data_IF_482009901083
#
_entry.id   IF_482009901083
#
_cell.length_a   1.000
_cell.length_b   1.000
_cell.length_c   1.000
_cell.angle_alpha   90.00
_cell.angle_beta   90.00
_cell.angle_gamma   90.00
#
_symmetry.space_group_name_H-M   'P 1'
#
loop_
_entity.id
_entity.type
_entity.pdbx_description
1 polymer ?
#
# COMPACT_ATOMS: atom_id res chain seq x y z
N UNK A 1 -4.43 29.30 60.38
CA UNK A 1 -3.44 27.93 60.37
C UNK A 1 -4.07 27.32 59.29
N UNK A 2 -2.98 26.97 58.65
CA UNK A 2 -3.05 26.15 57.25
C UNK A 2 -3.11 26.74 56.04
N UNK A 3 -1.66 27.31 55.70
CA UNK A 3 -1.04 27.56 54.63
C UNK A 3 -1.37 26.94 53.62
N UNK A 4 -1.38 26.85 51.98
CA UNK A 4 -1.44 25.67 51.49
C UNK A 4 -0.33 26.37 50.44
N UNK A 5 1.08 25.61 50.55
CA UNK A 5 1.65 25.74 49.62
C UNK A 5 1.76 25.76 48.21
N UNK A 6 1.36 26.23 47.24
CA UNK A 6 1.48 26.06 45.79
C UNK A 6 2.74 25.83 44.99
N UNK A 7 3.20 24.67 45.17
CA UNK A 7 4.37 24.43 44.36
C UNK A 7 4.38 23.98 43.01
N UNK A 8 4.61 24.98 42.08
CA UNK A 8 4.51 25.10 41.16
C UNK A 8 5.75 24.76 39.95
N UNK A 9 5.96 23.43 39.57
CA UNK A 9 7.09 22.41 39.49
C UNK A 9 7.27 23.05 37.49
N UNK A 10 8.12 24.14 37.23
CA UNK A 10 8.30 24.10 35.86
C UNK A 10 9.27 23.47 35.30
N UNK A 11 8.61 21.92 35.10
CA UNK A 11 9.08 20.96 33.69
C UNK A 11 9.96 22.53 32.59
N UNK A 12 11.63 22.10 32.92
CA UNK A 12 12.23 23.14 31.49
C UNK A 12 12.13 21.39 30.78
N UNK A 13 11.22 21.49 29.88
CA UNK A 13 11.59 20.69 28.44
C UNK A 13 13.46 21.32 27.77
N UNK A 14 14.57 20.66 28.43
CA UNK A 14 15.76 21.30 27.54
C UNK A 14 15.45 19.95 26.16
N UNK A 15 14.49 20.49 24.99
CA UNK A 15 15.17 20.05 24.23
C UNK A 15 16.53 20.27 23.18
N UNK A 16 16.93 18.70 23.51
CA UNK A 16 18.23 17.91 22.63
C UNK A 16 17.78 18.26 21.50
N UNK A 17 17.74 19.33 20.68
CA UNK A 17 18.18 19.06 19.19
C UNK A 17 19.29 17.52 18.95
N UNK A 18 18.67 16.50 18.58
CA UNK A 18 19.20 15.04 17.56
C UNK A 18 20.30 16.09 16.74
N UNK A 19 21.46 16.48 17.31
CA UNK A 19 22.35 16.91 16.31
C UNK A 19 22.54 15.52 14.87
N UNK A 20 22.04 15.77 14.00
CA UNK A 20 22.62 15.32 12.70
C UNK A 20 23.58 14.86 12.71
N UNK A 21 24.28 13.67 12.55
CA UNK A 21 25.84 13.29 12.56
C UNK A 21 25.83 13.08 11.24
N UNK A 22 26.59 13.94 11.13
CA UNK A 22 27.61 14.07 9.63
C UNK A 22 27.84 12.71 9.31
N UNK A 23 27.27 11.96 7.91
CA UNK A 23 27.78 10.68 7.71
C UNK A 23 29.39 11.21 6.93
N UNK A 24 30.65 10.57 7.85
CA UNK A 24 31.77 10.88 7.92
C UNK A 24 32.07 10.31 6.17
N UNK A 25 32.40 11.64 5.44
CA UNK A 25 32.96 10.81 3.96
C UNK A 25 34.09 10.19 3.81
N UNK A 26 34.14 8.93 3.59
CA UNK A 26 34.87 8.24 2.99
C UNK A 26 36.09 8.61 1.89
N UNK A 27 37.07 8.73 1.95
CA UNK A 27 37.20 9.19 0.61
C UNK A 27 36.81 8.87 -0.46
N UNK A 28 36.73 8.91 -1.79
CA UNK A 28 35.84 8.33 -2.92
C UNK A 28 34.38 7.63 -2.73
N UNK A 29 34.04 7.79 -1.67
CA UNK A 29 32.34 7.11 -1.65
C UNK A 29 31.23 8.22 -1.61
N UNK A 30 30.67 8.45 -2.94
CA UNK A 30 29.41 8.68 -3.50
C UNK A 30 28.66 8.83 -2.74
N UNK A 31 27.71 10.14 -2.30
CA UNK A 31 26.55 10.32 -1.38
C UNK A 31 25.27 10.90 -2.40
N UNK A 32 24.00 10.26 -2.38
CA UNK A 32 23.20 10.76 -2.89
C UNK A 32 21.75 10.81 -1.61
N UNK A 33 21.01 11.95 -1.86
CA UNK A 33 20.38 12.25 -0.60
C UNK A 33 18.62 12.56 -1.68
N UNK A 34 17.57 11.62 -0.85
CA UNK A 34 15.88 11.98 -1.65
C UNK A 34 15.13 12.14 -0.69
N UNK A 35 14.31 12.92 -0.98
CA UNK A 35 13.40 13.69 -0.04
C UNK A 35 11.96 13.50 -0.44
N UNK A 36 11.50 13.56 0.28
CA UNK A 36 9.66 14.15 -0.74
C UNK A 36 9.45 15.26 -0.64
N UNK A 37 9.94 16.33 -0.14
CA UNK A 37 10.25 17.86 -0.36
C UNK A 37 11.51 18.28 -1.30
N UNK A 38 12.47 17.18 -2.20
CA UNK A 38 13.24 17.49 -2.66
C UNK A 38 13.23 18.02 -4.41
N UNK A 39 14.06 18.19 -5.08
CA UNK A 39 13.90 18.62 -6.61
C UNK A 39 14.67 17.98 -7.35
N UNK A 40 14.43 17.22 -8.48
CA UNK A 40 15.03 17.01 -9.58
C UNK A 40 16.05 17.37 -10.30
N UNK A 41 16.08 18.65 -10.10
CA UNK A 41 17.14 19.40 -10.87
C UNK A 41 18.02 19.95 -10.01
N UNK A 42 17.93 19.69 -8.53
CA UNK A 42 19.08 19.83 -7.72
C UNK A 42 20.01 18.87 -8.10
N UNK A 43 21.27 18.77 -7.22
CA UNK A 43 22.47 17.78 -7.52
C UNK A 43 21.90 16.36 -6.43
N UNK A 44 21.64 16.56 -5.60
CA UNK A 44 20.90 15.39 -4.64
C UNK A 44 22.26 15.41 -3.42
N UNK A 45 23.29 15.72 -3.55
CA UNK A 45 24.88 15.92 -2.85
C UNK A 45 24.54 16.21 -1.23
N UNK A 46 23.13 17.06 -1.14
CA UNK A 46 22.75 17.79 0.32
C UNK A 46 21.83 17.08 0.75
N UNK A 47 21.72 16.53 1.98
CA UNK A 47 20.28 15.98 2.54
C UNK A 47 19.40 17.13 3.18
N UNK A 48 19.61 18.44 3.00
CA UNK A 48 18.84 19.87 3.32
C UNK A 48 18.86 20.52 2.35
N UNK A 49 18.14 20.70 1.29
CA UNK A 49 18.16 21.97 1.02
C UNK A 49 19.01 23.38 1.54
N UNK A 50 19.83 23.92 0.59
CA UNK A 50 20.67 24.96 0.78
C UNK A 50 19.43 26.31 1.07
N UNK A 51 20.25 27.42 1.31
CA UNK A 51 19.79 28.89 2.26
C UNK A 51 19.12 29.58 0.62
N UNK A 52 19.50 28.95 -0.27
CA UNK A 52 19.60 29.61 -1.36
C UNK A 52 18.57 28.87 -2.47
N UNK A 53 17.78 28.12 -2.10
CA UNK A 53 16.98 26.77 -2.33
C UNK A 53 17.82 26.24 -3.74
N UNK A 54 18.81 26.89 -4.15
CA UNK A 54 19.52 26.36 -5.87
C UNK A 54 20.27 24.75 -5.62
N UNK A 55 20.21 23.96 -4.38
CA UNK A 55 20.44 23.04 -3.98
C UNK A 55 19.77 21.83 -3.19
N UNK A 56 20.01 20.85 -3.18
CA UNK A 56 19.64 19.80 -2.21
C UNK A 56 19.22 18.37 -2.62
N UNK A 57 18.31 17.48 -1.64
CA UNK A 57 18.13 16.09 -2.22
C UNK A 57 16.93 16.22 -3.57
N UNK A 58 17.33 14.87 -4.02
CA UNK A 58 16.69 14.20 -5.31
C UNK A 58 15.34 14.22 -4.74
N UNK A 59 14.23 14.78 -5.93
CA UNK A 59 12.85 14.07 -5.00
C UNK A 59 12.44 12.98 -5.15
N UNK A 60 13.43 12.07 -6.49
CA UNK A 60 12.83 10.63 -6.56
C UNK A 60 14.16 9.82 -6.72
N UNK A 61 13.93 8.75 -6.62
CA UNK A 61 14.77 7.57 -6.65
C UNK A 61 15.25 7.54 -8.01
N UNK A 62 14.12 7.44 -9.43
CA UNK A 62 14.55 7.82 -10.76
C UNK A 62 15.67 9.07 -10.98
N UNK A 63 15.21 9.92 -10.29
CA UNK A 63 16.25 10.84 -10.32
C UNK A 63 18.02 10.61 -9.81
N UNK A 64 18.01 9.95 -8.80
CA UNK A 64 19.16 9.43 -8.06
C UNK A 64 19.70 8.54 -9.07
N UNK A 65 18.96 7.20 -9.35
CA UNK A 65 19.54 6.61 -10.20
C UNK A 65 20.19 7.07 -11.68
N UNK A 66 19.46 7.75 -12.42
CA UNK A 66 19.97 8.85 -13.60
C UNK A 66 21.29 9.23 -13.09
N UNK A 67 21.51 9.91 -11.81
CA UNK A 67 22.57 10.82 -11.60
C UNK A 67 23.92 9.59 -11.23
N UNK A 68 23.76 8.19 -10.93
CA UNK A 68 24.64 7.39 -10.62
C UNK A 68 25.04 6.48 -12.05
N UNK A 69 24.25 6.59 -12.98
CA UNK A 69 24.31 5.91 -14.49
C UNK A 69 24.93 7.47 -14.76
N UNK A 70 24.82 8.42 -14.93
CA UNK A 70 25.91 9.74 -15.58
C UNK A 70 26.92 9.87 -14.80
N UNK A 71 27.09 9.18 -13.25
CA UNK A 71 28.83 9.17 -12.94
C UNK A 71 29.51 8.61 -13.23
N UNK A 72 28.80 6.82 -13.50
CA UNK A 72 29.21 5.53 -14.15
C UNK A 72 29.97 5.88 -15.67
N UNK A 73 28.91 6.50 -16.32
CA UNK A 73 29.49 7.16 -17.69
C UNK A 73 30.39 7.71 -18.14
N UNK A 74 30.58 8.61 -16.93
CA UNK A 74 31.67 9.78 -17.47
C UNK A 74 32.97 9.34 -16.48
N UNK A 75 33.02 8.16 -16.16
CA UNK A 75 34.00 7.70 -15.48
C UNK A 75 34.52 8.37 -14.07
N UNK A 76 33.43 8.96 -13.62
CA UNK A 76 33.72 9.90 -12.42
C UNK A 76 33.43 9.78 -11.10
N UNK A 77 32.85 7.77 -10.95
CA UNK A 77 32.84 6.96 -9.83
C UNK A 77 33.86 6.54 -9.23
N UNK A 78 34.42 6.55 -8.29
CA UNK A 78 35.61 6.17 -7.49
C UNK A 78 35.88 5.12 -6.83
N UNK A 79 34.51 4.99 -6.49
CA UNK A 79 34.39 4.21 -5.10
C UNK A 79 32.24 3.75 -4.89
N UNK A 80 32.46 3.09 -3.74
CA UNK A 80 30.95 2.86 -3.98
C UNK A 80 29.93 4.08 -3.71
N UNK A 81 28.85 3.63 -4.17
CA UNK A 81 27.62 4.89 -4.43
C UNK A 81 26.45 4.66 -3.52
N UNK A 82 25.79 5.26 -2.42
CA UNK A 82 25.35 5.24 -1.08
C UNK A 82 24.11 6.17 -1.59
N UNK A 83 22.85 5.98 -1.82
CA UNK A 83 21.23 7.05 -1.75
C UNK A 83 20.60 6.66 -0.46
N UNK A 84 20.64 7.93 -0.08
CA UNK A 84 19.97 7.81 1.33
C UNK A 84 18.70 8.28 1.06
N UNK A 85 17.32 7.90 1.26
CA UNK A 85 16.39 7.99 1.02
C UNK A 85 15.54 8.40 2.30
N UNK A 86 15.31 9.90 2.85
CA UNK A 86 15.25 10.22 4.02
C UNK A 86 13.50 10.08 3.90
N UNK A 87 12.82 9.93 5.70
CA UNK A 87 11.64 9.40 5.77
C UNK A 87 10.67 10.86 5.28
N UNK A 88 9.52 9.58 4.74
CA UNK A 88 8.05 10.65 4.31
C UNK A 88 7.77 9.03 3.51
N UNK A 89 6.55 9.22 2.37
CA UNK A 89 6.17 8.36 1.56
C UNK A 89 6.28 8.65 -0.02
N UNK A 90 6.48 7.92 -0.47
CA UNK A 90 7.02 8.11 -1.72
C UNK A 90 6.30 8.02 -2.51
N UNK A 91 5.26 7.81 -3.32
CA UNK A 91 4.02 7.27 -4.25
C UNK A 91 4.87 7.14 -5.78
N UNK A 92 5.07 5.96 -5.97
CA UNK A 92 5.34 5.43 -7.43
C UNK A 92 4.10 5.25 -8.31
N UNK A 93 4.16 5.98 -9.41
CA UNK A 93 3.27 5.90 -10.58
C UNK A 93 3.70 5.02 -11.32
N UNK A 94 5.03 4.50 -11.43
CA UNK A 94 5.66 3.45 -11.97
C UNK A 94 6.56 2.57 -11.47
N UNK A 95 6.96 1.55 -11.97
CA UNK A 95 8.21 0.73 -10.82
C UNK A 95 9.61 1.89 -11.14
N UNK A 96 9.95 1.86 -10.36
CA UNK A 96 11.44 1.61 -10.50
C UNK A 96 12.38 0.92 -10.53
N UNK A 97 12.91 1.05 -12.10
CA UNK A 97 13.80 -0.08 -12.78
C UNK A 97 14.89 -0.06 -12.67
N UNK A 98 15.70 -0.91 -12.25
CA UNK A 98 16.82 -1.82 -12.30
C UNK A 98 17.35 -2.33 -13.62
N UNK A 99 18.30 -1.68 -13.84
CA UNK A 99 19.01 -2.45 -14.79
C UNK A 99 20.46 -2.74 -15.13
N UNK A 100 20.82 -3.51 -16.14
CA UNK A 100 22.51 -3.98 -16.60
C UNK A 100 23.60 -2.65 -15.95
N UNK A 101 22.89 -1.78 -16.19
CA UNK A 101 23.80 -0.10 -15.87
C UNK A 101 23.56 0.66 -14.00
N UNK A 102 22.52 -0.33 -14.14
CA UNK A 102 22.91 -0.06 -12.39
C UNK A 102 23.51 -1.13 -11.46
N UNK A 103 24.19 -2.07 -11.92
CA UNK A 103 25.15 -2.85 -11.14
C UNK A 103 26.43 -2.45 -10.67
N UNK A 104 26.94 -2.39 -9.59
CA UNK A 104 27.74 -2.34 -8.81
C UNK A 104 28.89 -3.43 -9.09
N UNK A 105 30.15 -3.37 -8.48
CA UNK A 105 31.06 -4.91 -7.77
C UNK A 105 31.00 -4.66 -6.57
N UNK A 106 31.83 -5.93 -6.22
CA UNK A 106 32.24 -5.87 -4.96
C UNK A 106 32.43 -5.28 -4.00
N UNK A 107 33.78 -4.30 -4.81
CA UNK A 107 34.64 -3.26 -4.38
C UNK A 107 33.98 -1.54 -4.25
N UNK A 108 32.33 -1.80 -5.20
CA UNK A 108 31.65 -0.23 -5.22
C UNK A 108 30.77 -0.34 -5.77
N UNK A 109 29.87 -0.95 -4.91
CA UNK A 109 28.86 -1.53 -4.63
C UNK A 109 27.76 -0.04 -4.53
N UNK A 110 26.60 -0.40 -4.86
CA UNK A 110 25.22 1.28 -5.26
C UNK A 110 24.42 0.64 -3.97
N UNK A 111 24.10 1.00 -3.41
CA UNK A 111 22.74 1.00 -2.08
C UNK A 111 22.23 2.16 -1.75
N UNK A 112 20.80 1.54 -2.02
CA UNK A 112 19.88 2.68 -1.48
C UNK A 112 19.42 2.16 -0.22
N UNK A 113 19.17 2.84 0.78
CA UNK A 113 19.15 2.60 2.42
C UNK A 113 18.40 3.81 2.76
N UNK A 114 17.31 3.42 3.65
CA UNK A 114 16.99 4.51 4.59
C UNK A 114 17.97 5.66 5.01
N UNK A 115 17.96 6.95 5.28
CA UNK A 115 18.35 7.79 6.06
C UNK A 115 18.17 7.38 7.48
N UNK A 116 19.63 7.41 7.91
CA UNK A 116 19.68 7.05 9.69
C UNK A 116 18.38 7.41 10.55
N UNK A 117 17.55 6.39 11.46
CA UNK A 117 17.02 6.75 11.71
C UNK A 117 15.64 7.15 11.51
N UNK A 118 15.47 6.82 10.25
CA UNK A 118 14.03 7.50 9.46
C UNK A 118 13.72 6.04 8.67
N UNK A 119 12.33 6.59 8.64
CA UNK A 119 11.69 5.31 8.02
C UNK A 119 10.89 6.08 6.46
N UNK A 120 11.70 5.81 5.15
CA UNK A 120 11.29 5.78 3.90
C UNK A 120 9.82 4.90 3.76
N UNK A 121 8.90 4.97 3.04
CA UNK A 121 8.04 4.29 2.35
C UNK A 121 7.76 4.46 1.47
N UNK A 122 8.28 2.98 0.41
CA UNK A 122 7.79 3.54 -0.98
C UNK A 122 6.35 2.87 -1.11
N UNK A 123 5.66 3.82 -2.00
CA UNK A 123 4.04 2.95 -1.82
C UNK A 123 3.68 3.29 -3.48
N UNK A 124 3.66 2.12 -4.06
CA UNK A 124 2.84 2.21 -5.40
C UNK A 124 1.10 1.88 -5.39
N UNK A 125 0.88 2.51 -3.99
CA UNK A 125 -0.48 3.04 -3.93
C UNK A 125 -0.61 4.37 -4.64
N UNK A 126 -2.17 5.07 -4.55
CA UNK A 126 -2.73 6.00 -4.75
C UNK A 126 -2.90 7.07 -3.55
N UNK A 127 -2.44 8.45 -2.98
CA UNK A 127 -2.95 9.22 -2.11
C UNK A 127 -4.74 9.42 -2.39
N UNK A 128 -5.49 9.34 -2.00
CA UNK A 128 -6.82 9.78 -1.81
C UNK A 128 -7.16 11.10 -0.85
N UNK A 129 -7.52 12.08 -1.45
CA UNK A 129 -7.96 13.28 -0.82
C UNK A 129 -9.67 13.55 -1.21
N UNK A 130 -9.72 14.70 -0.67
CA UNK A 130 -11.78 15.18 -0.33
C UNK A 130 -12.05 14.29 -0.02
N UNK A 131 -11.84 13.72 1.58
CA UNK A 131 -13.03 13.03 2.28
C UNK A 131 -13.92 14.54 2.99
N UNK A 132 -15.03 13.72 2.65
CA UNK A 132 -16.03 14.56 3.59
C UNK A 132 -16.89 13.49 4.30
N UNK A 133 -17.73 13.96 5.68
CA UNK A 133 -18.79 12.96 6.59
C UNK A 133 -20.09 12.63 5.29
N UNK A 134 -20.74 12.00 6.20
CA UNK A 134 -21.65 11.29 5.13
C UNK A 134 -22.58 10.82 5.96
N UNK A 135 -22.78 9.89 6.55
CA UNK A 135 -23.95 9.39 7.40
C UNK A 135 -23.48 8.28 8.59
N UNK A 136 -23.96 8.82 10.07
CA UNK A 136 -23.01 8.31 11.14
C UNK A 136 -21.22 8.34 10.75
N UNK A 137 -21.15 6.77 10.90
CA UNK A 137 -19.38 7.48 11.25
C UNK A 137 -18.95 7.20 9.96
N UNK A 138 -19.35 7.06 8.64
CA UNK A 138 -19.27 6.86 7.38
C UNK A 138 -18.53 8.15 6.45
N UNK A 139 -17.19 8.00 6.48
CA UNK A 139 -16.82 9.59 5.31
C UNK A 139 -16.80 8.39 3.76
N UNK A 140 -16.83 9.63 2.69
CA UNK A 140 -16.93 9.14 1.60
C UNK A 140 -15.78 10.66 0.83
N UNK A 141 -15.55 9.54 -0.15
CA UNK A 141 -14.88 10.92 -1.38
C UNK A 141 -15.42 10.05 -3.01
N UNK A 142 -15.30 11.42 -3.84
CA UNK A 142 -15.24 11.11 -4.77
C UNK A 142 -14.20 10.83 -5.95
N UNK A 143 -14.47 9.93 -6.53
CA UNK A 143 -13.56 9.00 -7.28
C UNK A 143 -13.97 8.87 -9.07
N UNK A 144 -14.14 9.70 -9.92
CA UNK A 144 -14.75 9.63 -10.94
C UNK A 144 -14.43 8.63 -11.97
N UNK A 145 -12.51 8.71 -12.04
CA UNK A 145 -12.06 7.76 -12.70
C UNK A 145 -11.99 6.07 -12.41
N UNK A 146 -12.24 5.92 -10.87
CA UNK A 146 -12.81 4.67 -10.72
C UNK A 146 -14.04 3.80 -11.25
N UNK A 147 -15.33 4.92 -10.69
CA UNK A 147 -16.08 4.61 -12.14
C UNK A 147 -16.44 4.56 -13.74
N UNK A 148 -15.47 5.37 -14.29
CA UNK A 148 -15.05 4.92 -15.69
C UNK A 148 -13.94 4.21 -16.19
N UNK A 149 -13.96 3.50 -14.90
CA UNK A 149 -12.87 2.15 -15.38
C UNK A 149 -11.28 2.69 -15.20
N UNK A 150 -10.77 3.30 -15.48
CA UNK A 150 -9.33 3.73 -14.90
C UNK A 150 -8.55 3.05 -14.37
N UNK A 151 -9.04 3.02 -13.32
CA UNK A 151 -8.15 2.36 -12.45
C UNK A 151 -9.10 1.61 -11.48
N UNK A 152 -8.61 0.75 -10.43
CA UNK A 152 -9.25 0.00 -9.52
C UNK A 152 -8.69 -0.21 -8.35
N UNK A 153 -9.38 -0.95 -6.94
CA UNK A 153 -8.47 -0.85 -6.00
C UNK A 153 -9.58 -2.00 -5.41
N UNK A 154 -8.81 -3.19 -4.72
CA UNK A 154 -8.91 -3.94 -3.97
C UNK A 154 -8.77 -4.10 -2.30
N UNK A 155 -8.01 -2.78 -2.16
CA UNK A 155 -7.26 -2.47 -0.44
C UNK A 155 -7.46 -0.90 -0.59
N UNK A 156 -7.14 -0.98 1.20
CA UNK A 156 -7.39 0.83 1.64
C UNK A 156 -6.66 1.01 2.66
N UNK A 157 -5.77 1.89 3.04
CA UNK A 157 -5.29 2.21 4.39
C UNK A 157 -5.33 3.65 5.09
N UNK A 158 -5.64 3.42 5.63
CA UNK A 158 -6.11 4.80 6.76
C UNK A 158 -4.90 5.39 7.62
N UNK A 159 -4.23 5.53 7.82
CA UNK A 159 -3.40 5.87 8.66
C UNK A 159 -2.18 4.95 9.10
N UNK A 160 -1.85 4.09 7.45
CA UNK A 160 -0.87 2.88 7.86
C UNK A 160 -1.85 1.77 8.03
N UNK A 161 -2.51 1.99 8.64
CA UNK A 161 -3.55 0.33 8.57
C UNK A 161 -4.34 0.06 7.72
N UNK A 162 -4.31 -1.33 7.34
CA UNK A 162 -5.08 -1.73 6.21
C UNK A 162 -6.47 -2.04 6.58
N UNK A 163 -7.20 -1.32 5.82
CA UNK A 163 -9.35 -1.49 5.72
C UNK A 163 -9.88 -2.92 5.25
N UNK A 164 -10.87 -2.82 6.07
CA UNK A 164 -11.29 -4.11 5.85
C UNK A 164 -12.36 -3.79 4.79
N UNK A 165 -12.02 -4.32 3.56
CA UNK A 165 -12.88 -4.19 2.19
C UNK A 165 -14.58 -4.57 3.04
N UNK A 166 -15.56 -3.94 2.40
CA UNK A 166 -16.71 -4.10 2.66
C UNK A 166 -17.12 -5.55 2.42
N UNK A 167 -17.28 -6.34 3.27
CA UNK A 167 -18.09 -7.90 3.49
C UNK A 167 -19.08 -8.50 4.22
N UNK A 168 -19.83 -9.12 3.74
CA UNK A 168 -20.66 -10.47 4.71
C UNK A 168 -20.36 -11.65 4.60
N UNK A 169 -20.41 -12.16 5.27
CA UNK A 169 -20.59 -11.63 6.95
C UNK A 169 -19.11 -10.62 7.03
N UNK A 170 -19.56 -10.57 8.51
CA UNK A 170 -18.62 -9.43 8.75
C UNK A 170 -16.82 -10.40 9.46
N UNK A 171 -15.99 -10.05 9.26
CA UNK A 171 -15.03 -10.08 9.81
C UNK A 171 -14.90 -10.92 11.64
N UNK A 172 -14.53 -12.01 11.88
CA UNK A 172 -14.70 -12.71 13.32
C UNK A 172 -13.10 -12.50 13.51
N UNK A 173 -12.21 -11.74 13.79
CA UNK A 173 -11.22 -12.43 14.62
C UNK A 173 -10.64 -12.79 15.06
N UNK A 174 -11.45 -13.10 16.31
CA UNK A 174 -10.83 -14.86 17.01
C UNK A 174 -11.55 -16.20 16.49
N UNK A 175 -12.07 -16.20 15.01
CA UNK A 175 -12.64 -17.41 14.60
C UNK A 175 -12.41 -17.02 13.03
N UNK A 176 -11.28 -17.02 12.62
CA UNK A 176 -10.56 -16.35 11.15
C UNK A 176 -11.06 -17.71 10.61
N UNK A 177 -10.83 -18.86 11.13
CA UNK A 177 -11.06 -20.11 9.43
C UNK A 177 -12.36 -20.38 9.36
N UNK A 178 -13.35 -20.18 9.95
CA UNK A 178 -14.70 -20.34 9.72
C UNK A 178 -15.80 -19.09 10.11
N UNK A 179 -15.19 -18.47 11.02
CA UNK A 179 -16.17 -17.20 11.86
C UNK A 179 -16.08 -16.01 10.36
N UNK A 180 -17.20 -15.78 10.37
CA UNK A 180 -17.46 -14.72 9.42
C UNK A 180 -17.32 -14.98 7.29
N UNK A 181 -17.88 -16.34 7.49
CA UNK A 181 -17.72 -16.90 6.03
C UNK A 181 -19.29 -17.61 6.26
N UNK A 182 -19.75 -17.53 5.08
CA UNK A 182 -21.75 -18.38 4.83
C UNK A 182 -21.47 -19.00 3.85
N UNK A 183 -22.19 -19.92 4.27
CA UNK A 183 -22.55 -21.57 3.96
C UNK A 183 -23.62 -21.33 2.98
N UNK A 184 -23.38 -22.39 2.03
CA UNK A 184 -24.51 -22.00 0.60
C UNK A 184 -25.23 -23.47 1.27
N UNK A 185 -27.00 -23.24 0.41
CA UNK A 185 -27.77 -24.53 1.10
C UNK A 185 -27.31 -25.41 0.28
N UNK A 186 -27.57 -24.95 -1.29
CA UNK A 186 -26.54 -25.92 -2.36
C UNK A 186 -25.93 -25.02 -3.50
N UNK A 187 -25.28 -25.82 -4.21
CA UNK A 187 -24.77 -25.17 -5.59
C UNK A 187 -26.02 -26.02 -6.55
N UNK A 188 -26.04 -25.18 -7.71
CA UNK A 188 -26.97 -25.64 -8.46
C UNK A 188 -26.49 -25.57 -10.09
N UNK A 189 -26.67 -26.78 -10.76
CA UNK A 189 -26.97 -27.77 -10.09
C UNK A 189 -26.36 -28.54 -8.85
N UNK A 190 -27.39 -29.67 -7.86
CA UNK A 190 -26.52 -30.10 -6.24
C UNK A 190 -25.42 -30.74 -6.88
N UNK A 191 -24.57 -30.54 -6.00
CA UNK A 191 -23.25 -31.33 -5.82
C UNK A 191 -21.70 -30.71 -7.08
N UNK A 192 -22.55 -29.77 -7.55
CA UNK A 192 -21.10 -29.25 -8.60
C UNK A 192 -20.24 -28.31 -7.86
N UNK A 193 -19.21 -28.93 -7.95
CA UNK A 193 -17.91 -28.08 -7.44
C UNK A 193 -17.73 -26.73 -8.34
N UNK A 194 -17.88 -26.77 -9.80
CA UNK A 194 -18.24 -25.87 -10.72
C UNK A 194 -19.31 -24.89 -10.93
N UNK A 195 -19.88 -24.84 -10.11
CA UNK A 195 -21.47 -24.28 -10.34
C UNK A 195 -21.06 -22.88 -10.80
N UNK A 196 -22.39 -22.44 -11.54
CA UNK A 196 -21.85 -20.84 -11.51
C UNK A 196 -23.24 -20.04 -10.51
N UNK A 197 -24.37 -20.78 -10.04
CA UNK A 197 -25.15 -20.65 -9.47
C UNK A 197 -25.22 -21.46 -7.32
N UNK A 198 -25.50 -20.60 -6.92
CA UNK A 198 -25.72 -21.59 -5.41
C UNK A 198 -27.04 -21.13 -4.18
N UNK A 199 -27.32 -21.29 -4.00
CA UNK A 199 -28.97 -21.13 -2.71
C UNK A 199 -28.11 -20.84 -1.93
N UNK A 200 -28.65 -19.69 -1.14
CA UNK A 200 -28.00 -19.04 0.13
C UNK A 200 -28.74 -19.80 1.16
N UNK A 201 -28.74 -19.99 2.39
CA UNK A 201 -29.46 -19.96 3.51
C UNK A 201 -30.46 -19.66 4.32
N UNK A 202 -31.73 -19.71 4.38
CA UNK A 202 -32.63 -18.98 4.86
C UNK A 202 -32.27 -18.11 5.74
N UNK A 203 -31.40 -18.23 6.91
CA UNK A 203 -31.38 -17.41 7.62
C UNK A 203 -29.64 -16.40 7.37
N UNK A 204 -29.38 -16.87 6.13
CA UNK A 204 -28.04 -16.74 5.57
C UNK A 204 -28.32 -15.30 4.58
N UNK A 205 -29.54 -14.73 4.60
CA UNK A 205 -29.59 -13.76 3.53
C UNK A 205 -28.70 -12.84 3.45
N UNK A 206 -28.51 -11.94 2.70
CA UNK A 206 -27.78 -11.13 2.24
C UNK A 206 -28.60 -9.50 3.24
N UNK A 207 -27.88 -8.69 3.46
CA UNK A 207 -28.81 -7.28 3.82
C UNK A 207 -29.25 -6.67 2.06
N UNK A 208 -30.22 -6.22 2.13
CA UNK A 208 -30.59 -5.99 0.37
C UNK A 208 -29.82 -4.86 0.35
N UNK A 209 -28.86 -5.33 -1.19
CA UNK A 209 -27.29 -4.85 -1.31
C UNK A 209 -28.40 -3.90 -2.10
N UNK A 210 -28.11 -2.81 -2.13
CA UNK A 210 -28.94 -1.49 -3.37
C UNK A 210 -27.61 -1.56 -4.80
N UNK A 211 -26.74 -2.37 -4.95
CA UNK A 211 -26.12 -2.58 -5.75
C UNK A 211 -25.65 -3.86 -5.83
N UNK A 212 -26.47 -5.53 -6.20
CA UNK A 212 -26.02 -6.51 -6.20
C UNK A 212 -24.32 -6.42 -6.88
N UNK A 213 -24.56 -6.43 -8.58
CA UNK A 213 -23.75 -6.70 -9.46
C UNK A 213 -22.31 -5.99 -9.01
N UNK A 214 -22.54 -5.07 -7.78
CA UNK A 214 -21.15 -4.61 -7.88
C UNK A 214 -20.36 -5.65 -6.90
N UNK A 215 -21.02 -6.72 -6.09
CA UNK A 215 -20.49 -7.52 -5.24
C UNK A 215 -19.36 -8.48 -6.27
N UNK A 216 -18.92 -9.40 -5.23
CA UNK A 216 -18.41 -10.63 -5.61
C UNK A 216 -18.17 -11.65 -4.38
N UNK A 217 -18.04 -12.90 -4.43
CA UNK A 217 -18.09 -14.06 -4.29
C UNK A 217 -16.57 -14.36 -4.37
N UNK A 218 -16.39 -13.72 -2.99
CA UNK A 218 -15.09 -15.37 -2.31
C UNK A 218 -15.07 -16.64 -2.05
N UNK A 219 -14.86 -17.69 -2.88
CA UNK A 219 -15.74 -18.97 -2.88
C UNK A 219 -14.33 -19.63 -2.37
N UNK A 220 -14.29 -20.61 -1.36
CA UNK A 220 -13.54 -21.79 -1.36
C UNK A 220 -14.32 -23.24 -1.54
N UNK A 221 -14.20 -23.74 -2.95
CA UNK A 221 -14.54 -24.37 -3.69
C UNK A 221 -13.50 -26.09 -2.92
N UNK A 222 -14.83 -26.99 -2.36
CA UNK A 222 -14.08 -28.80 -2.32
C UNK A 222 -13.00 -28.44 -0.86
N UNK A 223 -11.85 -28.98 -1.10
CA UNK A 223 -10.87 -29.16 -0.33
C UNK A 223 -10.02 -27.85 0.62
N UNK A 224 -11.04 -26.81 -0.18
CA UNK A 224 -10.46 -25.42 0.61
C UNK A 224 -9.19 -25.10 0.16
N UNK A 225 -8.49 -25.49 -0.28
CA UNK A 225 -7.06 -25.39 -1.46
C UNK A 225 -6.88 -23.95 -2.09
N UNK A 226 -7.85 -23.89 -2.11
CA UNK A 226 -8.02 -22.51 -3.94
C UNK A 226 -9.42 -21.93 -3.31
N UNK A 227 -9.34 -20.26 -3.62
CA UNK A 227 -10.40 -19.60 -3.18
C UNK A 227 -10.72 -18.85 -4.65
N UNK A 228 -11.65 -18.90 -5.41
CA UNK A 228 -11.98 -17.84 -6.40
C UNK A 228 -13.00 -16.70 -6.10
N UNK A 229 -12.39 -15.45 -6.43
CA UNK A 229 -13.11 -14.10 -6.34
C UNK A 229 -14.18 -14.12 -7.57
N UNK A 230 -15.48 -14.10 -7.88
CA UNK A 230 -16.23 -14.04 -9.06
C UNK A 230 -16.96 -12.97 -8.61
N UNK A 231 -17.26 -11.74 -9.65
CA UNK A 231 -18.38 -10.97 -9.57
C UNK A 231 -19.74 -11.38 -9.78
N UNK A 232 -20.54 -11.29 -8.65
CA UNK A 232 -21.90 -11.42 -8.94
C UNK A 232 -22.63 -11.21 -10.16
N UNK A 233 -23.55 -11.68 -11.00
CA UNK A 233 -24.63 -11.41 -12.10
C UNK A 233 -25.58 -11.02 -11.73
N UNK A 234 -26.51 -11.56 -10.89
CA UNK A 234 -27.58 -11.15 -10.21
C UNK A 234 -27.69 -12.00 -9.10
N UNK A 235 -28.78 -11.49 -8.49
CA UNK A 235 -29.57 -12.01 -7.03
C UNK A 235 -30.99 -11.95 -6.70
N UNK A 236 -30.95 -13.22 -7.21
CA UNK A 236 -32.74 -13.67 -6.75
C UNK A 236 -33.19 -14.18 -5.44
N UNK A 237 -33.54 -13.19 -4.59
CA UNK A 237 -33.79 -13.06 -2.95
C UNK A 237 -35.04 -13.84 -2.60
N UNK A 238 -36.10 -14.01 -4.18
CA UNK A 238 -37.16 -15.07 -3.84
C UNK A 238 -36.93 -16.29 -3.96
N UNK A 239 -36.03 -16.58 -4.85
CA UNK A 239 -35.54 -18.05 -5.11
C UNK A 239 -34.37 -18.26 -3.71
N UNK A 240 -33.71 -17.28 -3.44
CA UNK A 240 -32.31 -17.32 -2.39
C UNK A 240 -31.37 -17.80 -3.21
N UNK A 241 -31.51 -17.64 -4.45
CA UNK A 241 -30.01 -17.55 -5.13
C UNK A 241 -28.76 -16.41 -5.80
N UNK A 242 -28.00 -16.90 -5.52
CA UNK A 242 -26.60 -15.82 -6.34
C UNK A 242 -26.07 -16.54 -7.65
N UNK A 243 -26.66 -16.05 -8.91
CA UNK A 243 -25.97 -16.52 -9.91
C UNK A 243 -24.84 -15.55 -10.09
N UNK A 244 -23.23 -16.15 -10.19
CA UNK A 244 -22.24 -15.61 -10.38
C UNK A 244 -22.06 -15.20 -12.16
N UNK A 245 -20.58 -14.65 -12.38
CA UNK A 245 -20.76 -13.98 -13.77
C UNK A 245 -20.28 -15.22 -14.34
N UNK A 246 -19.47 -15.69 -13.78
CA UNK A 246 -18.66 -17.60 -14.07
C UNK A 246 -19.00 -18.50 -13.46
N UNK A 247 -18.59 -20.01 -13.70
CA UNK A 247 -18.31 -20.83 -13.26
C UNK A 247 -17.19 -20.86 -12.13
N UNK A 248 -17.00 -21.58 -10.74
CA UNK A 248 -16.19 -21.71 -10.03
C UNK A 248 -15.20 -22.16 -10.86
N UNK A 249 -13.90 -21.91 -10.08
CA UNK A 249 -12.61 -22.53 -11.08
C UNK A 249 -11.57 -23.36 -9.62
N UNK A 250 -12.24 -24.61 -9.58
CA UNK A 250 -11.55 -25.22 -7.84
C UNK A 250 -10.38 -25.78 -8.31
N UNK A 251 -9.69 -25.74 -9.56
CA UNK A 251 -8.35 -26.57 -9.75
C UNK A 251 -7.00 -25.48 -9.46
N UNK A 252 -5.85 -25.96 -9.06
CA UNK A 252 -4.50 -25.91 -9.35
C UNK A 252 -3.98 -25.37 -10.81
N UNK A 253 -4.49 -26.33 -12.02
CA UNK A 253 -4.51 -25.89 -13.11
C UNK A 253 -4.95 -24.96 -13.92
N UNK A 254 -6.19 -24.49 -13.46
CA UNK A 254 -6.62 -23.21 -13.93
C UNK A 254 -6.35 -21.54 -14.06
N UNK A 255 -5.05 -22.09 -13.19
CA UNK A 255 -4.11 -20.35 -12.73
C UNK A 255 -2.86 -20.33 -13.50
N UNK A 256 -2.68 -21.39 -14.37
CA UNK A 256 -1.38 -21.54 -15.00
C UNK A 256 -2.00 -21.12 -15.81
N UNK A 257 -1.14 -20.05 -17.25
CA UNK A 257 -1.70 -19.40 -18.67
C UNK A 257 -1.17 -20.74 -19.63
#
# INVERSE_FOLDING_TARGET
MKDVALVLLTLAFSGRTLAEQPVTEKPNHAHFYVSAIGKDNWSGRLSVQNAEETDGPFATLTRARNAIRELKSEKRSKGPVTVMVLGGTYYLTEPFVLDSQDTGTDQEPITYTAYPGQKPILSGGRKIVGWEPYQGNILRCHLPETKEGRWSFRQLFFNGERQIRARWPNRKPNDPLYGGWAFVEATLPEGDQKAAEFRFAPDGAPRHWARPGQAEVNVFPWYCWVNDIIPVKQVDTGNRMIILGRRVQPGFMSLMP
#
